data_IF_399712137928
#
_entry.id   IF_399712137928
#
_cell.length_a   1.000
_cell.length_b   1.000
_cell.length_c   1.000
_cell.angle_alpha   90.00
_cell.angle_beta   90.00
_cell.angle_gamma   90.00
#
_symmetry.space_group_name_H-M   'P 1'
#
loop_
_entity.id
_entity.type
_entity.pdbx_description
1 polymer ?
#
# COMPACT_ATOMS: atom_id res chain seq x y z
N UNK A 1 -12.20 -14.64 -10.23
CA UNK A 1 -11.04 -15.81 -10.08
C UNK A 1 -11.17 -17.01 -11.57
N UNK A 2 -12.88 -16.87 -11.40
CA UNK A 2 -12.93 -18.01 -12.52
C UNK A 2 -12.87 -17.45 -14.12
N UNK A 3 -12.55 -16.42 -14.30
CA UNK A 3 -12.48 -15.93 -15.84
C UNK A 3 -11.01 -16.05 -16.41
N UNK A 4 -9.51 -16.09 -15.09
CA UNK A 4 -8.36 -15.91 -15.49
C UNK A 4 -7.74 -17.66 -15.64
N UNK A 5 -8.69 -17.87 -15.56
CA UNK A 5 -8.52 -19.75 -15.40
C UNK A 5 -8.48 -20.23 -16.73
N UNK A 6 -9.67 -19.67 -17.01
CA UNK A 6 -10.07 -19.98 -18.46
C UNK A 6 -8.99 -19.59 -19.92
N UNK A 7 -8.29 -18.62 -19.91
CA UNK A 7 -7.32 -17.88 -20.48
C UNK A 7 -6.43 -19.01 -20.47
N UNK A 8 -6.00 -20.17 -20.13
CA UNK A 8 -4.61 -20.67 -20.19
C UNK A 8 -3.51 -20.17 -19.43
N UNK A 9 -3.61 -19.11 -18.74
CA UNK A 9 -2.32 -18.67 -18.11
C UNK A 9 -2.18 -19.28 -17.07
N UNK A 10 -0.20 -19.47 -16.98
CA UNK A 10 0.02 -20.25 -15.47
C UNK A 10 -0.34 -20.03 -14.42
N UNK A 11 -0.85 -20.42 -13.64
CA UNK A 11 -1.15 -20.08 -12.37
C UNK A 11 -0.82 -19.08 -11.15
N UNK A 12 0.58 -18.81 -11.31
CA UNK A 12 1.44 -17.88 -10.60
C UNK A 12 1.23 -16.43 -11.10
N UNK A 13 0.95 -16.18 -12.23
CA UNK A 13 0.40 -15.05 -13.25
C UNK A 13 -1.08 -14.67 -12.73
N UNK A 14 -2.04 -15.79 -13.14
CA UNK A 14 -3.14 -15.07 -12.53
C UNK A 14 -3.52 -14.67 -10.80
N UNK A 15 -2.27 -15.64 -9.92
CA UNK A 15 -2.86 -15.23 -9.19
C UNK A 15 -1.36 -13.57 -8.99
N UNK A 16 -0.57 -13.48 -9.04
CA UNK A 16 0.21 -12.00 -9.40
C UNK A 16 -1.08 -11.05 -10.01
N UNK A 17 -1.92 -11.13 -10.93
CA UNK A 17 -3.32 -10.47 -10.99
C UNK A 17 -4.05 -10.28 -9.97
N UNK A 18 -3.98 -11.25 -8.99
CA UNK A 18 -5.75 -10.97 -8.39
C UNK A 18 -5.15 -9.50 -7.86
N UNK A 19 -6.51 -9.08 -7.74
CA UNK A 19 -6.60 -7.40 -7.35
C UNK A 19 -6.69 -7.45 -5.76
N UNK A 20 -5.82 -6.94 -5.13
CA UNK A 20 -5.34 -6.43 -3.49
C UNK A 20 -6.67 -5.73 -2.85
N UNK A 21 -6.49 -6.29 -1.89
CA UNK A 21 -7.36 -5.69 -0.78
C UNK A 21 -6.85 -4.59 -0.26
N UNK A 22 -7.66 -3.39 -0.84
CA UNK A 22 -7.16 -2.17 -0.37
C UNK A 22 -6.93 -1.84 0.97
N UNK A 23 -8.09 -2.26 1.65
CA UNK A 23 -8.04 -2.16 3.27
C UNK A 23 -7.22 -3.36 4.06
N UNK A 24 -7.22 -4.09 3.21
CA UNK A 24 -6.21 -5.27 4.01
C UNK A 24 -4.28 -4.90 3.80
N UNK A 25 -4.40 -4.08 2.55
CA UNK A 25 -3.23 -3.55 2.48
C UNK A 25 -2.63 -2.20 3.43
N UNK A 26 -3.66 -1.65 3.82
CA UNK A 26 -3.97 -0.32 4.33
C UNK A 26 -3.63 -0.46 5.75
N UNK A 27 -4.26 -1.96 6.01
CA UNK A 27 -3.87 -2.07 8.07
C UNK A 27 -2.65 -2.47 8.06
N UNK A 28 -2.65 -3.50 7.33
CA UNK A 28 -1.04 -4.31 7.33
C UNK A 28 0.06 -2.98 7.48
N UNK A 29 0.08 -2.09 6.53
CA UNK A 29 1.02 -1.28 6.76
C UNK A 29 0.64 0.19 7.50
N UNK A 30 -0.13 0.22 8.13
CA UNK A 30 -0.98 1.21 8.83
C UNK A 30 -0.02 0.41 10.57
N UNK A 31 -0.42 -0.70 10.83
CA UNK A 31 0.16 -1.13 12.09
C UNK A 31 1.97 -1.42 12.33
N UNK A 32 2.08 -1.94 10.92
CA UNK A 32 3.59 -1.83 10.76
C UNK A 32 4.24 -0.64 11.35
N UNK A 33 4.45 0.67 10.36
CA UNK A 33 4.43 2.00 10.55
C UNK A 33 3.90 2.34 12.06
N UNK A 34 3.17 2.01 12.56
CA UNK A 34 2.24 2.54 14.05
C UNK A 34 3.40 1.79 14.79
N UNK A 35 3.78 0.85 15.05
CA UNK A 35 4.61 -0.24 15.50
C UNK A 35 6.28 0.17 15.42
N UNK A 36 6.84 0.27 14.18
CA UNK A 36 7.96 0.98 13.95
C UNK A 36 8.54 2.19 14.75
N UNK A 37 7.15 3.25 14.44
CA UNK A 37 7.25 5.03 15.32
C UNK A 37 7.15 4.32 16.96
N UNK A 38 6.35 3.97 17.24
CA UNK A 38 5.95 3.97 19.29
C UNK A 38 7.13 3.17 19.22
N UNK A 39 8.57 2.23 18.58
CA UNK A 39 9.61 1.34 18.77
C UNK A 39 10.58 2.41 19.03
N UNK A 40 10.73 3.25 17.55
CA UNK A 40 11.59 4.44 17.62
C UNK A 40 12.02 5.32 18.73
N UNK A 41 10.39 5.65 19.45
CA UNK A 41 10.01 6.96 19.90
C UNK A 41 10.48 6.53 21.50
N UNK A 42 10.13 4.84 22.11
CA UNK A 42 10.52 4.25 23.13
C UNK A 42 11.84 4.43 23.18
N UNK A 43 12.76 3.81 22.44
CA UNK A 43 13.68 3.47 22.17
C UNK A 43 14.77 4.94 22.27
N UNK A 44 14.27 6.01 21.87
CA UNK A 44 14.43 7.27 22.19
C UNK A 44 14.40 8.01 23.60
N UNK A 45 13.61 7.70 24.26
CA UNK A 45 13.40 8.01 25.42
C UNK A 45 14.06 7.02 26.97
N UNK A 46 13.97 5.46 26.05
CA UNK A 46 14.71 4.32 27.36
C UNK A 46 16.56 4.25 27.35
N UNK A 47 16.46 4.59 26.07
CA UNK A 47 17.70 3.87 25.41
C UNK A 47 19.07 4.96 24.74
N UNK A 48 18.20 6.02 24.55
CA UNK A 48 19.28 6.93 23.48
C UNK A 48 19.49 8.32 25.07
N UNK A 49 20.28 9.17 24.57
CA UNK A 49 20.72 10.35 25.09
C UNK A 49 19.93 11.26 24.27
N UNK A 50 19.44 12.41 25.18
CA UNK A 50 18.39 13.23 24.91
C UNK A 50 18.91 14.25 23.43
N UNK A 51 19.92 14.23 23.00
CA UNK A 51 20.77 15.05 22.34
C UNK A 51 20.78 13.66 20.42
N UNK A 52 20.60 12.40 21.06
CA UNK A 52 20.80 11.47 19.74
C UNK A 52 20.32 11.63 18.84
N UNK A 53 18.88 11.77 19.04
CA UNK A 53 17.58 11.93 17.50
C UNK A 53 16.94 13.53 17.95
N UNK A 54 16.82 14.08 16.84
CA UNK A 54 15.71 15.49 16.93
C UNK A 54 14.14 15.05 16.71
N UNK A 55 13.58 14.26 17.35
CA UNK A 55 12.21 13.87 17.19
C UNK A 55 11.35 14.75 17.51
N UNK A 56 11.31 15.66 18.80
CA UNK A 56 10.86 16.61 18.59
C UNK A 56 10.34 17.16 17.25
N UNK A 57 10.63 17.37 15.96
CA UNK A 57 10.36 17.42 14.29
C UNK A 57 9.16 16.82 14.53
N UNK A 58 9.06 15.91 14.51
CA UNK A 58 8.11 15.42 14.25
C UNK A 58 7.24 15.78 15.06
N UNK A 59 6.27 16.71 15.55
CA UNK A 59 5.40 17.65 16.63
C UNK A 59 5.48 18.93 15.36
N UNK A 60 5.97 19.05 14.60
CA UNK A 60 5.54 19.71 13.80
C UNK A 60 4.35 19.05 12.62
N UNK A 61 4.51 17.78 12.31
CA UNK A 61 3.90 17.43 10.99
C UNK A 61 2.60 16.26 11.74
N UNK A 62 3.14 16.20 13.64
CA UNK A 62 1.88 15.30 13.91
C UNK A 62 1.63 16.34 14.93
N UNK A 63 0.29 16.40 14.74
CA UNK A 63 -0.64 17.54 16.14
C UNK A 63 -0.69 16.48 16.96
N UNK A 64 -0.09 17.55 18.33
CA UNK A 64 -0.70 16.66 19.88
C UNK A 64 0.54 16.03 19.81
N UNK A 65 2.15 15.65 19.10
CA UNK A 65 2.81 14.65 19.42
C UNK A 65 4.22 15.35 20.09
N UNK A 66 4.52 14.79 21.17
CA UNK A 66 5.73 15.23 22.07
C UNK A 66 6.25 14.29 22.55
N UNK A 67 8.00 14.11 22.31
CA UNK A 67 8.94 13.08 22.63
C UNK A 67 8.22 12.42 24.36
N UNK A 68 7.46 12.07 24.60
CA UNK A 68 6.99 11.53 25.93
C UNK A 68 6.09 10.40 25.82
N UNK A 69 6.10 8.87 26.75
CA UNK A 69 5.50 7.90 26.67
C UNK A 69 3.88 8.40 25.89
N UNK A 70 3.03 9.51 26.58
CA UNK A 70 1.61 9.83 25.45
C UNK A 70 1.96 10.01 24.50
N UNK A 71 3.10 10.69 23.73
CA UNK A 71 3.14 11.17 22.78
C UNK A 71 3.80 9.92 21.87
N UNK A 72 3.96 8.63 22.41
CA UNK A 72 4.22 7.11 21.87
C UNK A 72 2.57 6.75 20.74
N UNK A 73 1.76 7.00 22.05
CA UNK A 73 0.14 6.67 20.99
C UNK A 73 -0.06 7.69 20.37
N UNK A 74 -0.55 9.11 20.47
CA UNK A 74 -0.48 9.90 19.60
C UNK A 74 0.15 9.84 18.46
N UNK A 75 1.59 9.76 18.22
CA UNK A 75 2.51 9.73 17.18
C UNK A 75 2.21 8.07 16.25
N UNK A 76 2.52 7.05 17.61
CA UNK A 76 1.73 5.77 16.70
C UNK A 76 0.33 5.70 15.96
N UNK A 77 -0.43 6.66 16.54
CA UNK A 77 -1.83 6.58 15.77
C UNK A 77 -1.86 7.27 14.35
N UNK A 78 -0.91 8.50 14.39
CA UNK A 78 -0.38 9.09 13.26
C UNK A 78 -0.15 8.52 12.05
N UNK A 79 0.96 7.41 12.47
CA UNK A 79 1.81 6.83 11.67
C UNK A 79 1.06 5.85 11.37
N UNK A 80 -0.14 5.34 12.12
CA UNK A 80 -1.22 4.16 11.86
C UNK A 80 -1.90 4.81 10.61
N UNK A 81 -2.19 6.10 10.49
CA UNK A 81 -3.35 6.47 9.25
C UNK A 81 -2.20 6.92 8.27
N UNK A 82 -1.30 7.52 8.22
CA UNK A 82 -0.72 7.54 7.24
C UNK A 82 0.09 6.30 6.73
N UNK A 83 0.23 5.13 7.49
CA UNK A 83 0.29 3.85 6.79
C UNK A 83 -0.90 3.36 5.91
N UNK A 84 -1.47 3.47 6.38
CA UNK A 84 -3.15 2.95 6.42
C UNK A 84 -3.37 3.59 4.97
N UNK A 85 -3.67 5.06 4.45
CA UNK A 85 -3.80 5.53 3.71
C UNK A 85 -2.58 5.26 2.46
N UNK A 86 -1.43 5.39 2.35
CA UNK A 86 -0.33 5.14 2.00
C UNK A 86 -0.50 3.49 1.63
N UNK A 87 -0.67 2.29 2.06
CA UNK A 87 -1.01 1.38 1.43
C UNK A 87 -2.04 1.08 0.69
N UNK A 88 -2.96 1.84 1.02
CA UNK A 88 -4.91 1.80 0.68
C UNK A 88 -4.66 1.67 -0.94
N UNK A 89 -3.77 3.64 -0.99
CA UNK A 89 -3.27 4.36 -2.08
C UNK A 89 -2.77 3.39 -3.05
N UNK A 90 -1.68 2.45 -2.94
CA UNK A 90 -0.66 1.52 -3.40
C UNK A 90 -1.93 0.48 -4.12
N UNK A 91 -2.30 -0.27 -2.95
CA UNK A 91 -3.43 -0.89 -3.31
C UNK A 91 -4.06 -0.69 -4.97
N UNK A 92 -4.96 0.54 -4.31
CA UNK A 92 -5.59 0.73 -5.52
C UNK A 92 -4.96 1.63 -6.78
N UNK A 93 -4.27 2.13 -6.55
CA UNK A 93 -2.96 2.43 -8.50
C UNK A 93 -2.53 1.23 -8.89
N UNK A 94 -2.31 0.29 -7.87
CA UNK A 94 -1.54 -1.32 -8.65
C UNK A 94 -2.94 -1.92 -9.34
N UNK A 95 -4.20 -1.75 -8.55
CA UNK A 95 -5.35 -2.57 -9.02
C UNK A 95 -5.96 -1.81 -10.32
N UNK A 96 -5.76 -0.52 -10.64
CA UNK A 96 -6.00 0.47 -11.80
C UNK A 96 -4.88 0.77 -12.37
N UNK A 97 -4.35 0.40 -12.03
CA UNK A 97 -2.83 -0.36 -13.46
C UNK A 97 -3.12 -1.52 -13.88
N UNK A 98 -3.60 -2.82 -13.41
CA UNK A 98 -3.48 -3.42 -13.59
C UNK A 98 -4.89 -4.05 -14.42
N UNK A 99 -6.15 -2.93 -14.16
CA UNK A 99 -7.23 -2.69 -15.43
C UNK A 99 -7.21 -2.29 -16.29
N UNK A 100 -6.47 -1.46 -16.32
CA UNK A 100 -6.13 -0.73 -17.34
C UNK A 100 -5.23 -1.24 -18.23
N UNK A 101 -4.41 -1.93 -17.74
CA UNK A 101 -3.40 -2.60 -18.98
C UNK A 101 -4.44 -3.91 -19.59
N UNK A 102 -4.97 -4.70 -18.85
CA UNK A 102 -5.89 -5.71 -19.68
C UNK A 102 -7.01 -5.32 -20.39
N UNK A 103 -7.35 -3.87 -20.19
CA UNK A 103 -8.26 -3.36 -20.86
C UNK A 103 -7.70 -3.05 -22.26
N UNK A 104 -6.66 -2.46 -22.53
CA UNK A 104 -5.94 -2.34 -23.47
C UNK A 104 -5.22 -3.59 -24.48
N UNK A 105 -5.02 -5.06 -23.94
CA UNK A 105 -4.90 -5.60 -24.32
C UNK A 105 -6.08 -6.43 -24.93
N UNK A 106 -7.06 -5.93 -24.52
CA UNK A 106 -8.40 -6.43 -25.08
C UNK A 106 -8.65 -5.33 -26.37
N UNK A 107 -8.72 -4.25 -25.53
CA UNK A 107 -8.82 -3.66 -27.39
C UNK A 107 -7.89 -4.21 -28.65
N UNK A 108 -6.95 -4.55 -28.39
CA UNK A 108 -5.73 -4.58 -29.38
C UNK A 108 -5.98 -6.22 -29.82
N UNK A 109 -6.71 -7.20 -28.85
CA UNK A 109 -6.79 -8.36 -29.38
C UNK A 109 -8.27 -8.60 -30.32
N UNK A 110 -8.93 -7.50 -30.21
CA UNK A 110 -10.70 -7.84 -30.60
C UNK A 110 -10.55 -6.89 -32.20
N UNK A 111 -9.85 -5.58 -32.38
CA UNK A 111 -8.84 -5.53 -33.41
C UNK A 111 -8.54 -6.08 -34.77
N UNK A 112 -7.44 -7.17 -33.70
CA UNK A 112 -6.91 -8.18 -34.86
C UNK A 112 -8.30 -9.25 -34.87
N UNK A 113 -9.06 -9.07 -34.88
CA UNK A 113 -9.47 -10.34 -34.69
C UNK A 113 -10.71 -9.66 -35.71
N UNK A 114 -11.34 -8.38 -35.69
CA UNK A 114 -12.24 -8.04 -37.06
C UNK A 114 -11.46 -8.01 -37.91
N UNK A 115 -10.42 -7.77 -37.92
CA UNK A 115 -9.28 -7.95 -39.69
C UNK A 115 -9.20 -9.03 -39.73
N UNK A 116 -9.45 -10.00 -39.36
CA UNK A 116 -9.45 -11.56 -39.64
C UNK A 116 -10.84 -12.29 -40.54
N UNK A 117 -11.88 -11.29 -39.80
CA UNK A 117 -13.04 -11.63 -40.33
C UNK A 117 -13.60 -11.28 -41.67
N UNK A 118 -12.73 -10.29 -42.04
CA UNK A 118 -13.15 -8.90 -43.14
C UNK A 118 -12.21 -9.57 -44.68
N UNK A 119 -11.22 -10.27 -44.52
CA UNK A 119 -10.45 -10.83 -45.15
C UNK A 119 -10.86 -12.41 -45.94
N UNK A 120 -11.90 -12.86 -45.12
CA UNK A 120 -12.62 -14.08 -45.69
C UNK A 120 -14.05 -13.89 -46.31
#
# INVERSE_FOLDING_TARGET
MRALTRAGLPPRIAAAAAPLRAGVLGVAVGVVLAGAFALVTLAHLLILSPDAWHLDLLGEYFLGYRVSVGGVFVGATWAFIVGFVAGWLLAFARNGALWLWLEIIRMKANLGRSDFLDGI
#
